data_IF_641018147380
#
_entry.id   IF_641018147380
#
_cell.length_a   1.000
_cell.length_b   1.000
_cell.length_c   1.000
_cell.angle_alpha   90.00
_cell.angle_beta   90.00
_cell.angle_gamma   90.00
#
_symmetry.space_group_name_H-M   'P 1'
#
loop_
_entity.id
_entity.type
_entity.pdbx_description
1 polymer ?
#
# COMPACT_ATOMS: atom_id res chain seq x y z
N UNK A 1 24.69 -4.48 11.47
CA UNK A 1 24.29 -5.32 9.93
C UNK A 1 24.94 -3.93 8.95
N UNK A 2 26.24 -3.69 8.65
CA UNK A 2 26.59 -2.84 7.68
C UNK A 2 25.74 -3.56 6.40
N UNK A 3 24.77 -3.21 5.79
CA UNK A 3 24.72 -3.44 4.28
C UNK A 3 25.72 -2.60 3.54
N UNK A 4 26.15 -3.67 2.45
CA UNK A 4 27.08 -3.01 1.66
C UNK A 4 25.56 -2.45 0.66
N UNK A 5 26.03 -0.78 0.57
CA UNK A 5 25.48 0.36 0.70
C UNK A 5 25.19 0.71 -0.83
N UNK A 6 25.63 -0.24 -1.54
CA UNK A 6 26.01 0.23 -3.65
C UNK A 6 25.98 -1.38 -4.22
N UNK A 7 24.35 -1.48 -3.71
CA UNK A 7 24.00 -2.39 -4.63
C UNK A 7 24.26 -2.30 -6.26
N UNK A 8 23.94 -0.92 -6.63
CA UNK A 8 23.76 -0.35 -8.40
C UNK A 8 21.81 -0.84 -8.35
N UNK A 9 21.55 -1.13 -7.70
CA UNK A 9 19.29 -1.35 -8.01
C UNK A 9 19.40 0.23 -7.83
N UNK A 10 18.14 0.03 -8.40
CA UNK A 10 17.34 1.56 -8.47
C UNK A 10 15.80 1.27 -8.11
N UNK A 11 14.72 2.29 -7.60
CA UNK A 11 13.89 1.68 -7.17
C UNK A 11 12.74 2.69 -8.09
N UNK A 12 11.75 2.53 -8.56
CA UNK A 12 10.99 3.27 -9.12
C UNK A 12 9.81 3.51 -8.05
N UNK A 13 8.92 4.23 -7.77
CA UNK A 13 7.96 4.94 -7.21
C UNK A 13 6.94 5.50 -7.77
N UNK A 14 5.86 5.18 -8.25
CA UNK A 14 4.32 5.74 -9.01
C UNK A 14 3.62 5.82 -8.29
N UNK A 15 3.32 7.07 -8.05
CA UNK A 15 2.90 8.31 -7.21
C UNK A 15 3.43 8.59 -5.93
N UNK A 16 3.24 9.83 -5.83
CA UNK A 16 3.82 10.72 -4.78
C UNK A 16 2.97 11.22 -3.52
N UNK A 17 1.57 10.41 -3.18
CA UNK A 17 0.74 10.85 -2.17
C UNK A 17 1.52 10.57 -0.78
N UNK A 18 0.71 10.12 0.18
CA UNK A 18 1.29 9.52 1.50
C UNK A 18 1.89 8.96 1.30
N UNK A 19 1.57 7.58 0.95
CA UNK A 19 2.31 6.19 0.53
C UNK A 19 2.99 6.16 0.36
N UNK A 20 3.08 7.08 -1.45
CA UNK A 20 4.64 7.09 -1.92
C UNK A 20 5.72 8.00 -1.05
N UNK A 21 5.46 9.36 -0.19
CA UNK A 21 6.27 10.16 0.20
C UNK A 21 6.94 9.56 1.53
N UNK A 22 6.16 8.22 1.82
CA UNK A 22 6.84 8.00 3.10
C UNK A 22 7.75 6.65 2.66
N UNK A 23 7.62 6.25 1.42
CA UNK A 23 8.07 5.09 1.14
C UNK A 23 9.68 5.61 0.43
N UNK A 24 9.63 6.89 0.27
CA UNK A 24 10.87 7.58 0.09
C UNK A 24 11.34 7.65 1.21
N UNK A 25 10.54 8.23 2.31
CA UNK A 25 11.78 8.41 3.48
C UNK A 25 12.22 6.98 4.07
N UNK A 26 11.84 5.84 3.74
CA UNK A 26 11.65 5.03 4.19
C UNK A 26 12.75 4.12 3.56
N UNK A 27 12.90 4.29 2.05
CA UNK A 27 13.97 3.70 1.49
C UNK A 27 15.24 4.64 1.63
N UNK A 28 14.79 6.44 1.86
CA UNK A 28 16.33 6.85 1.42
C UNK A 28 16.87 6.29 3.47
N UNK A 29 16.07 6.39 4.46
CA UNK A 29 16.89 5.86 5.72
C UNK A 29 17.36 4.52 5.74
N UNK A 30 17.11 3.42 4.62
CA UNK A 30 17.52 2.29 4.62
C UNK A 30 18.91 2.07 3.75
N UNK A 31 19.12 3.43 2.51
CA UNK A 31 20.06 3.19 1.80
C UNK A 31 20.29 1.93 0.53
N UNK A 32 19.59 1.20 0.49
CA UNK A 32 19.68 -0.32 0.21
C UNK A 32 19.70 0.17 -1.64
N UNK A 33 18.79 1.42 -2.14
CA UNK A 33 18.97 1.96 -3.15
C UNK A 33 19.92 2.94 -3.55
N UNK A 34 20.36 2.94 -4.80
CA UNK A 34 21.89 4.01 -4.82
C UNK A 34 20.54 4.96 -5.64
N UNK A 35 19.49 4.56 -6.44
CA UNK A 35 18.85 5.58 -6.77
C UNK A 35 17.06 5.75 -6.27
N UNK A 36 16.60 6.46 -6.43
CA UNK A 36 15.18 6.60 -6.24
C UNK A 36 14.65 7.63 -7.50
N UNK A 37 13.36 6.74 -8.50
CA UNK A 37 12.65 7.69 -9.37
C UNK A 37 11.50 7.22 -8.98
N UNK A 38 10.99 8.72 -8.65
CA UNK A 38 9.66 9.33 -8.16
C UNK A 38 8.94 9.58 -9.40
N UNK A 39 7.91 8.91 -9.47
CA UNK A 39 6.87 9.77 -10.74
C UNK A 39 5.67 10.14 -10.23
N UNK A 40 5.20 11.10 -10.50
CA UNK A 40 4.11 12.23 -9.91
C UNK A 40 3.00 12.17 -11.03
N UNK A 41 3.55 11.84 -11.96
CA UNK A 41 3.02 11.80 -13.26
C UNK A 41 2.08 13.34 -13.81
N UNK A 42 2.15 14.46 -12.96
CA UNK A 42 2.01 15.72 -13.36
C UNK A 42 2.49 16.29 -12.76
N UNK A 43 2.82 17.79 -13.95
CA UNK A 43 3.48 19.25 -12.97
C UNK A 43 2.96 19.60 -11.95
N UNK A 44 3.50 19.85 -10.71
CA UNK A 44 3.40 20.02 -9.69
C UNK A 44 4.42 21.13 -9.07
N UNK A 45 3.77 22.52 -8.31
CA UNK A 45 4.46 23.85 -7.69
C UNK A 45 5.02 24.30 -9.01
N UNK A 46 6.08 25.02 -8.69
CA UNK A 46 6.75 26.07 -9.92
C UNK A 46 8.27 25.53 -10.03
N UNK A 47 8.68 25.03 -8.87
CA UNK A 47 9.91 24.51 -9.04
C UNK A 47 9.84 23.25 -7.60
N UNK A 48 11.67 22.80 -8.47
CA UNK A 48 11.77 21.58 -7.63
C UNK A 48 11.94 21.96 -6.15
N UNK A 49 11.98 22.84 -5.68
CA UNK A 49 11.75 23.44 -4.61
C UNK A 49 10.21 23.21 -3.50
N UNK A 50 9.54 23.37 -4.10
CA UNK A 50 8.26 23.19 -3.95
C UNK A 50 8.13 21.48 -3.50
N UNK A 51 8.92 20.54 -4.20
CA UNK A 51 8.66 19.37 -4.29
C UNK A 51 9.31 19.45 -3.16
N UNK A 52 10.81 19.44 -2.77
CA UNK A 52 11.89 19.35 -1.51
C UNK A 52 10.57 19.75 -0.24
N UNK A 53 10.16 20.97 -0.56
CA UNK A 53 9.26 21.01 0.71
C UNK A 53 8.48 20.06 1.24
N UNK A 54 7.47 19.59 -0.14
CA UNK A 54 6.47 19.10 0.21
C UNK A 54 7.28 16.98 0.76
N UNK A 55 8.49 16.63 0.56
CA UNK A 55 8.85 15.65 0.78
C UNK A 55 9.34 15.95 2.04
N UNK A 56 10.37 16.89 2.64
CA UNK A 56 10.75 17.51 3.63
C UNK A 56 9.86 17.64 4.82
N UNK A 57 8.15 17.94 4.51
CA UNK A 57 7.42 17.99 5.87
C UNK A 57 5.99 17.43 5.58
N UNK A 58 5.66 16.84 6.93
CA UNK A 58 4.53 15.85 6.94
C UNK A 58 3.32 16.25 7.77
N UNK A 59 2.31 16.95 7.80
CA UNK A 59 1.40 16.94 8.56
C UNK A 59 1.11 16.12 10.02
N UNK A 60 1.09 14.67 9.68
CA UNK A 60 1.16 13.63 10.71
C UNK A 60 2.48 13.10 11.26
N UNK A 61 3.36 13.14 10.42
CA UNK A 61 4.66 12.55 10.85
C UNK A 61 5.65 13.49 11.08
N UNK A 62 5.88 14.85 10.66
CA UNK A 62 6.52 15.91 11.11
C UNK A 62 7.28 16.17 10.04
N UNK A 63 9.03 16.12 9.90
CA UNK A 63 10.14 16.74 9.40
C UNK A 63 10.82 15.33 9.56
N UNK A 64 11.07 15.49 7.73
CA UNK A 64 12.21 14.11 7.65
C UNK A 64 13.24 13.90 8.17
N UNK A 65 13.92 14.95 8.39
CA UNK A 65 14.96 14.99 9.27
C UNK A 65 14.92 14.57 10.84
N UNK A 66 13.49 15.21 11.16
CA UNK A 66 13.54 14.31 12.78
C UNK A 66 12.75 12.83 12.66
N UNK A 67 11.90 12.49 11.27
CA UNK A 67 12.39 11.05 11.45
C UNK A 67 13.70 10.06 11.04
N UNK A 68 14.48 10.61 10.85
CA UNK A 68 15.62 9.97 10.79
C UNK A 68 16.52 10.51 11.65
N UNK A 69 16.87 11.06 12.23
CA UNK A 69 18.28 11.52 12.89
C UNK A 69 17.43 12.58 14.28
N UNK A 70 16.22 12.75 14.34
CA UNK A 70 15.99 13.25 15.63
C UNK A 70 15.78 15.02 15.76
N UNK A 71 15.83 15.89 16.19
CA UNK A 71 15.49 17.31 16.70
C UNK A 71 16.51 17.33 16.54
N UNK A 72 17.88 17.12 16.45
CA UNK A 72 19.06 17.93 16.31
C UNK A 72 20.39 17.81 14.63
N UNK A 73 19.18 17.45 13.60
CA UNK A 73 19.54 17.07 12.24
C UNK A 73 19.60 18.11 11.71
N UNK A 74 20.44 18.21 10.75
CA UNK A 74 21.14 18.82 9.65
C UNK A 74 20.20 19.01 8.57
N UNK A 75 19.63 19.89 7.72
CA UNK A 75 18.82 19.92 6.34
C UNK A 75 19.15 18.44 5.83
N UNK A 76 18.34 17.58 5.36
CA UNK A 76 18.87 16.84 4.88
C UNK A 76 18.81 16.54 3.28
N UNK A 77 18.31 17.96 2.68
CA UNK A 77 17.74 17.51 1.26
C UNK A 77 18.80 18.99 0.45
N UNK A 78 19.90 18.46 0.06
CA UNK A 78 20.53 19.47 -1.24
C UNK A 78 20.86 19.32 -2.65
N UNK A 79 21.75 19.38 -3.57
CA UNK A 79 21.55 19.66 -4.94
C UNK A 79 20.61 19.34 -5.58
N UNK A 80 19.63 20.36 -5.18
CA UNK A 80 18.06 20.70 -6.53
C UNK A 80 18.89 21.04 -7.65
N UNK A 81 18.73 19.75 -8.65
CA UNK A 81 18.92 19.94 -10.06
C UNK A 81 17.43 20.36 -11.06
N UNK A 82 16.92 21.05 -11.58
CA UNK A 82 15.51 21.26 -12.21
C UNK A 82 16.10 21.10 -13.15
N UNK A 83 16.97 20.80 -14.21
CA UNK A 83 17.17 20.55 -15.35
C UNK A 83 17.06 18.74 -15.53
N UNK A 84 17.24 18.15 -14.64
CA UNK A 84 16.92 16.69 -14.44
C UNK A 84 16.25 16.30 -13.80
N UNK A 85 15.11 17.00 -12.58
CA UNK A 85 14.57 16.81 -11.93
C UNK A 85 14.85 16.17 -10.43
N UNK A 86 16.07 16.44 -10.12
CA UNK A 86 16.78 15.57 -9.10
C UNK A 86 17.25 16.23 -7.99
N UNK A 87 17.23 15.47 -6.76
CA UNK A 87 17.49 16.31 -5.32
C UNK A 87 18.29 15.39 -4.22
N UNK A 88 19.44 15.68 -4.02
CA UNK A 88 20.19 14.70 -3.01
C UNK A 88 19.30 14.68 -1.62
N UNK A 89 18.74 13.59 -1.18
CA UNK A 89 18.20 13.19 0.43
C UNK A 89 18.75 12.61 0.72
N UNK A 90 19.46 12.87 1.93
CA UNK A 90 20.58 12.23 3.13
C UNK A 90 21.65 11.08 2.12
N UNK A 91 22.19 12.19 1.00
CA UNK A 91 23.01 11.44 0.08
C UNK A 91 22.38 10.04 -0.76
N UNK A 92 21.28 9.93 -1.04
CA UNK A 92 20.41 8.70 -1.85
C UNK A 92 20.33 10.53 -3.04
N UNK A 93 20.68 10.07 -4.31
CA UNK A 93 19.95 10.74 -5.56
C UNK A 93 18.44 10.35 -5.38
N UNK A 94 17.67 11.39 -5.36
CA UNK A 94 16.16 11.42 -5.71
C UNK A 94 15.78 12.06 -7.33
N UNK A 95 15.14 11.32 -8.08
CA UNK A 95 14.58 12.26 -9.25
C UNK A 95 13.36 12.03 -9.31
N UNK A 96 12.68 12.85 -9.99
CA UNK A 96 11.05 13.12 -9.70
C UNK A 96 10.54 13.56 -11.81
N UNK A 97 9.47 12.68 -11.75
CA UNK A 97 9.51 12.45 -13.21
C UNK A 97 7.93 13.28 -13.24
N UNK A 98 7.27 13.73 -14.14
CA UNK A 98 5.94 14.54 -13.91
C UNK A 98 5.37 14.50 -15.32
N UNK A 99 6.00 13.95 -16.04
CA UNK A 99 5.43 13.54 -17.52
C UNK A 99 3.64 13.08 -17.93
N UNK A 100 4.06 11.96 -17.20
CA UNK A 100 2.58 10.78 -17.73
C UNK A 100 2.18 10.42 -16.38
N UNK A 101 1.03 9.89 -16.16
CA UNK A 101 0.34 9.21 -15.43
C UNK A 101 -0.22 7.60 -15.71
N UNK A 102 -0.11 7.69 -17.06
CA UNK A 102 0.33 5.92 -18.05
C UNK A 102 1.09 4.94 -17.47
N UNK A 103 1.09 4.04 -16.57
CA UNK A 103 2.48 3.39 -16.27
C UNK A 103 3.27 3.21 -17.58
N UNK A 104 2.37 2.62 -18.28
CA UNK A 104 3.07 2.52 -20.25
C UNK A 104 3.85 3.17 -20.60
N UNK A 105 3.98 4.63 -19.92
CA UNK A 105 4.21 5.80 -20.52
C UNK A 105 5.63 6.48 -19.35
N UNK A 106 5.88 5.97 -18.38
CA UNK A 106 6.86 6.40 -17.63
C UNK A 106 8.30 6.18 -17.87
N UNK A 107 8.42 4.98 -18.83
CA UNK A 107 9.80 4.46 -19.25
C UNK A 107 11.08 4.49 -18.17
N UNK A 108 10.59 3.79 -17.26
CA UNK A 108 11.21 3.25 -16.31
C UNK A 108 12.78 2.85 -16.69
N UNK A 109 13.31 1.70 -18.17
CA UNK A 109 13.98 1.56 -18.69
C UNK A 109 15.10 2.41 -18.84
N UNK A 110 14.83 3.69 -19.20
CA UNK A 110 15.67 4.71 -19.45
C UNK A 110 16.43 4.90 -17.95
N UNK A 111 15.44 4.91 -16.86
CA UNK A 111 16.16 5.19 -15.78
C UNK A 111 16.55 3.78 -15.10
N UNK A 112 16.73 2.87 -15.68
CA UNK A 112 17.23 1.80 -15.21
C UNK A 112 16.35 1.02 -13.77
N UNK A 113 15.23 1.43 -13.20
CA UNK A 113 14.38 1.39 -12.28
C UNK A 113 13.71 -0.25 -12.75
N UNK A 114 14.24 -1.25 -12.69
CA UNK A 114 14.11 -2.43 -12.56
C UNK A 114 12.42 -3.00 -11.51
N UNK A 115 12.82 -2.14 -10.29
CA UNK A 115 11.62 -2.85 -9.67
C UNK A 115 10.76 -1.39 -8.87
N UNK A 116 9.64 -1.29 -9.60
CA UNK A 116 8.37 -0.43 -9.70
C UNK A 116 7.66 -0.80 -7.83
N UNK A 117 7.73 0.27 -7.12
CA UNK A 117 6.47 0.28 -6.02
C UNK A 117 5.10 1.25 -7.17
N UNK A 118 3.86 1.05 -6.92
CA UNK A 118 2.72 1.34 -7.37
C UNK A 118 2.34 1.85 -6.00
N UNK A 119 1.76 3.12 -6.10
CA UNK A 119 1.43 3.63 -4.50
C UNK A 119 -0.21 4.76 -5.04
N UNK A 120 -0.03 4.40 -5.87
CA UNK A 120 -1.30 5.21 -6.61
C UNK A 120 -2.99 4.45 -6.04
N UNK A 121 -2.49 3.63 -5.75
CA UNK A 121 -4.04 3.05 -5.56
C UNK A 121 -5.01 2.71 -6.99
N UNK A 122 -4.70 2.83 -8.10
CA UNK A 122 -5.39 2.82 -9.67
C UNK A 122 -5.23 2.00 -10.05
N UNK A 123 -4.24 1.57 -10.24
CA UNK A 123 -3.72 0.56 -11.28
C UNK A 123 -4.05 -1.33 -10.46
N UNK A 124 -5.52 -1.52 -10.18
CA UNK A 124 -5.44 -2.53 -8.86
C UNK A 124 -5.58 -3.82 -9.75
N UNK A 125 -6.00 -3.84 -11.11
CA UNK A 125 -6.31 -4.93 -11.98
C UNK A 125 -5.43 -5.88 -12.77
N UNK A 126 -4.71 -6.84 -12.24
CA UNK A 126 -3.61 -7.26 -13.26
C UNK A 126 -4.19 -7.96 -14.41
N UNK A 127 -5.23 -7.68 -14.76
CA UNK A 127 -5.88 -8.57 -15.69
C UNK A 127 -6.18 -7.75 -17.03
N UNK A 128 -6.03 -6.32 -16.80
CA UNK A 128 -5.84 -5.60 -17.54
C UNK A 128 -4.66 -5.16 -18.61
N UNK A 129 -5.07 -5.22 -20.00
CA UNK A 129 -3.87 -5.39 -20.99
C UNK A 129 -2.90 -4.13 -20.80
N UNK A 130 -1.35 -3.97 -21.13
CA UNK A 130 -0.74 -3.23 -20.69
C UNK A 130 -1.06 -1.71 -21.11
N UNK A 131 -1.38 -1.54 -22.86
CA UNK A 131 -2.29 -0.36 -23.39
C UNK A 131 -3.17 -0.22 -22.75
N UNK A 132 -3.72 -0.59 -22.39
CA UNK A 132 -5.32 0.38 -21.85
C UNK A 132 -5.15 1.56 -21.61
N UNK A 133 -5.92 2.30 -22.20
CA UNK A 133 -6.19 3.68 -22.50
C UNK A 133 -6.03 4.55 -21.36
N UNK A 134 -6.73 4.32 -20.20
CA UNK A 134 -6.38 4.47 -18.71
C UNK A 134 -5.03 4.35 -17.63
N UNK A 135 -4.43 3.47 -18.44
CA UNK A 135 -3.01 2.93 -18.16
C UNK A 135 -4.01 1.20 -17.37
N UNK A 136 -3.07 0.48 -17.32
CA UNK A 136 -2.70 -0.75 -16.20
C UNK A 136 -1.17 -0.99 -15.71
N UNK A 137 -1.72 -1.72 -14.56
CA UNK A 137 -0.31 -2.01 -13.37
C UNK A 137 0.63 -2.36 -14.42
N UNK A 138 0.27 -3.66 -15.55
CA UNK A 138 1.02 -4.18 -16.53
C UNK A 138 2.27 -3.16 -16.93
N UNK A 139 1.69 -1.75 -17.12
CA UNK A 139 2.16 -0.80 -18.36
C UNK A 139 3.17 -0.77 -17.61
N UNK A 140 3.71 -0.74 -16.28
CA UNK A 140 4.65 -0.48 -15.85
C UNK A 140 6.25 -1.70 -16.65
N UNK A 141 5.39 -3.33 -16.50
CA UNK A 141 6.56 -4.02 -17.19
C UNK A 141 6.63 -3.55 -18.51
N UNK A 142 5.89 -2.99 -19.45
CA UNK A 142 5.87 -2.79 -20.70
C UNK A 142 6.53 -1.34 -20.46
N UNK A 143 7.25 -0.61 -19.59
CA UNK A 143 8.18 0.78 -19.54
C UNK A 143 9.23 0.19 -18.90
N UNK A 144 9.57 -1.25 -19.15
CA UNK A 144 10.90 -1.90 -18.52
C UNK A 144 11.09 -2.01 -16.53
N UNK A 145 9.88 -1.94 -16.12
CA UNK A 145 10.09 -2.83 -14.98
C UNK A 145 9.88 -4.88 -15.04
N UNK A 146 10.59 -4.96 -14.25
CA UNK A 146 11.17 -6.49 -14.30
C UNK A 146 9.88 -6.93 -12.88
N UNK A 147 9.74 -5.96 -11.91
CA UNK A 147 9.02 -6.26 -11.20
C UNK A 147 7.95 -4.97 -10.66
N UNK A 148 7.49 -5.32 -10.06
CA UNK A 148 5.83 -4.55 -9.69
C UNK A 148 5.26 -4.55 -8.29
N UNK A 149 5.33 -3.89 -6.90
CA UNK A 149 4.66 -4.27 -6.02
C UNK A 149 3.23 -2.89 -6.25
N UNK A 150 2.05 -3.36 -6.18
CA UNK A 150 1.41 -2.70 -5.61
C UNK A 150 1.09 -2.61 -4.08
N UNK A 151 0.48 -1.61 -4.16
CA UNK A 151 0.71 -0.74 -2.63
C UNK A 151 -1.03 -1.33 -1.98
N UNK A 152 -1.70 -1.74 -2.82
CA UNK A 152 -2.94 -2.00 -2.41
C UNK A 152 -3.62 -3.55 -2.95
N UNK A 153 -4.67 -4.34 -2.15
CA UNK A 153 -5.10 -5.16 -3.09
C UNK A 153 -5.92 -5.52 -4.06
N UNK A 154 -5.64 -6.45 -5.16
CA UNK A 154 -5.62 -6.28 -6.45
C UNK A 154 -7.49 -6.60 -6.06
N UNK A 155 -8.31 -6.17 -7.25
CA UNK A 155 -9.50 -5.90 -7.85
C UNK A 155 -9.44 -6.06 -9.45
N UNK A 156 -9.89 -7.35 -9.73
CA UNK A 156 -10.20 -7.93 -10.67
C UNK A 156 -12.01 -7.45 -10.68
N UNK A 157 -11.59 -6.50 -12.43
CA UNK A 157 -13.39 -5.97 -12.68
C UNK A 157 -14.70 -7.55 -13.00
N UNK A 158 -13.38 -7.55 -13.97
CA UNK A 158 -14.25 -8.87 -14.28
C UNK A 158 -14.18 -10.10 -13.98
N UNK A 159 -15.11 -10.41 -13.13
CA UNK A 159 -15.19 -11.59 -12.37
C UNK A 159 -15.74 -13.00 -12.64
N UNK A 160 -15.23 -12.93 -14.31
CA UNK A 160 -14.87 -14.34 -15.05
C UNK A 160 -13.64 -14.57 -15.21
N UNK A 161 -12.92 -13.42 -14.91
CA UNK A 161 -11.53 -13.87 -14.95
C UNK A 161 -10.15 -14.09 -13.43
N UNK A 162 -9.93 -14.99 -13.61
CA UNK A 162 -8.97 -15.60 -12.71
C UNK A 162 -7.57 -14.28 -12.68
N UNK A 163 -6.93 -15.02 -11.32
CA UNK A 163 -5.62 -14.05 -11.10
C UNK A 163 -4.79 -14.40 -12.12
N UNK A 164 -4.47 -13.69 -12.48
CA UNK A 164 -2.97 -14.09 -13.69
C UNK A 164 -2.24 -14.95 -13.31
N UNK A 165 -1.20 -16.31 -13.72
CA UNK A 165 -0.12 -16.54 -13.23
C UNK A 165 1.09 -15.69 -12.46
N UNK A 166 1.41 -14.64 -13.23
CA UNK A 166 2.15 -13.91 -12.62
C UNK A 166 2.05 -13.09 -11.92
N UNK A 167 0.74 -12.99 -10.97
CA UNK A 167 0.28 -12.41 -10.42
C UNK A 167 0.32 -12.89 -9.12
N UNK A 168 0.54 -12.30 -7.64
CA UNK A 168 0.48 -12.88 -6.50
C UNK A 168 -0.03 -11.68 -5.25
N UNK A 169 -0.55 -12.39 -4.38
CA UNK A 169 -1.27 -11.48 -2.97
C UNK A 169 -0.31 -12.00 -1.70
N UNK A 170 0.80 -11.28 -1.38
CA UNK A 170 1.53 -11.60 -0.36
C UNK A 170 1.27 -10.67 0.84
N UNK A 171 1.42 -10.80 1.99
CA UNK A 171 1.76 -10.77 3.46
C UNK A 171 2.99 -10.92 3.79
N UNK A 172 4.05 -10.22 4.02
CA UNK A 172 5.20 -10.60 4.61
C UNK A 172 5.02 -11.33 6.31
N UNK A 173 5.44 -12.51 6.56
CA UNK A 173 5.36 -13.54 7.81
C UNK A 173 4.17 -14.22 7.41
N UNK A 174 3.42 -14.43 6.52
CA UNK A 174 1.68 -15.15 6.81
C UNK A 174 1.98 -16.00 5.49
N UNK A 175 2.09 -15.05 4.03
CA UNK A 175 2.15 -16.26 3.22
C UNK A 175 3.37 -15.55 2.15
N UNK A 176 4.81 -14.79 2.76
CA UNK A 176 5.30 -14.73 1.60
C UNK A 176 6.03 -16.04 1.20
N UNK A 177 5.76 -17.03 1.44
CA UNK A 177 6.65 -18.15 0.53
C UNK A 177 6.00 -18.93 -0.60
N UNK A 178 4.91 -18.34 -0.89
CA UNK A 178 4.34 -18.80 -2.26
C UNK A 178 4.66 -17.22 -3.06
N UNK A 179 5.62 -16.75 -3.21
CA UNK A 179 5.87 -15.99 -3.78
C UNK A 179 7.44 -16.15 -4.60
N UNK A 180 6.85 -16.66 -6.00
CA UNK A 180 8.27 -17.63 -6.54
C UNK A 180 8.74 -16.43 -7.73
N UNK A 181 9.85 -15.88 -7.46
CA UNK A 181 10.73 -13.89 -8.36
C UNK A 181 10.87 -14.87 -9.80
N UNK A 182 10.70 -16.04 -10.16
CA UNK A 182 10.95 -16.25 -11.27
C UNK A 182 9.73 -16.47 -12.27
N UNK A 183 8.55 -16.81 -11.23
CA UNK A 183 7.14 -16.73 -11.98
C UNK A 183 5.99 -15.16 -11.59
N UNK A 184 6.50 -14.51 -10.78
CA UNK A 184 5.72 -14.10 -10.28
C UNK A 184 6.42 -12.09 -10.42
N UNK A 185 5.63 -11.52 -11.49
CA UNK A 185 6.18 -10.43 -11.73
C UNK A 185 5.34 -9.05 -11.06
N UNK A 186 4.00 -9.34 -10.91
CA UNK A 186 3.21 -8.16 -10.43
C UNK A 186 2.87 -8.50 -9.14
N UNK A 187 3.39 -8.51 -7.97
CA UNK A 187 3.29 -8.55 -6.25
C UNK A 187 1.86 -7.69 -5.85
N UNK A 188 1.01 -7.94 -5.19
CA UNK A 188 0.08 -7.63 -4.09
C UNK A 188 0.76 -7.20 -3.24
N UNK A 189 0.70 -6.46 -2.05
CA UNK A 189 1.01 -6.32 -0.53
C UNK A 189 -0.04 -6.52 0.04
N UNK A 190 -1.44 -6.49 -0.21
CA UNK A 190 -2.48 -6.77 -0.11
C UNK A 190 -3.39 -5.27 0.44
N UNK A 191 -4.12 -4.90 1.66
CA UNK A 191 -4.52 -3.56 2.27
C UNK A 191 -3.71 -3.83 4.00
N UNK A 192 -3.71 -2.66 4.51
CA UNK A 192 -3.72 -2.50 5.53
C UNK A 192 -4.07 -3.18 6.69
N UNK A 193 -6.11 -3.49 6.41
CA UNK A 193 -7.01 -4.20 7.40
C UNK A 193 -6.10 -5.35 7.03
N UNK A 194 -6.04 -5.89 6.19
CA UNK A 194 -5.82 -7.08 5.84
C UNK A 194 -4.58 -7.78 6.33
N UNK A 195 -3.39 -7.42 6.77
CA UNK A 195 -2.13 -7.17 7.00
C UNK A 195 -2.27 -7.58 8.17
N UNK A 196 -2.46 -6.23 8.85
CA UNK A 196 -2.90 -6.44 10.40
C UNK A 196 -3.87 -8.00 10.96
N UNK A 197 -4.88 -8.22 10.19
CA UNK A 197 -5.95 -9.14 10.49
C UNK A 197 -5.48 -10.60 10.43
N UNK A 198 -4.29 -10.47 9.53
CA UNK A 198 -3.82 -11.84 9.31
C UNK A 198 -2.45 -12.22 9.89
N UNK A 199 -2.17 -11.06 10.42
CA UNK A 199 -1.12 -11.17 12.03
C UNK A 199 -1.69 -11.85 13.24
N UNK A 200 -3.38 -11.60 13.01
CA UNK A 200 -3.96 -11.57 13.90
C UNK A 200 -4.69 -13.03 14.09
N UNK A 201 -5.02 -14.00 12.97
CA UNK A 201 -5.75 -15.10 12.83
C UNK A 201 -4.98 -15.83 12.64
N UNK A 202 -3.31 -15.71 12.13
CA UNK A 202 -2.82 -16.86 11.84
C UNK A 202 -1.86 -18.03 12.47
N UNK A 203 -1.69 -16.96 13.92
CA UNK A 203 -1.09 -17.81 14.69
C UNK A 203 -2.54 -18.15 15.67
N UNK A 204 -3.50 -18.15 15.36
CA UNK A 204 -4.45 -18.87 16.37
C UNK A 204 -5.13 -19.92 15.57
N UNK A 205 -5.22 -19.98 14.23
CA UNK A 205 -5.30 -20.90 13.22
C UNK A 205 -4.15 -21.92 13.25
N UNK A 206 -3.01 -21.85 13.96
CA UNK A 206 -1.83 -22.46 13.40
C UNK A 206 -1.98 -23.33 15.45
N UNK A 207 -2.30 -22.67 16.57
CA UNK A 207 -2.37 -23.31 17.64
C UNK A 207 -3.93 -24.14 17.71
N UNK A 208 -5.21 -23.82 17.69
CA UNK A 208 -5.91 -24.13 17.69
C UNK A 208 -6.33 -25.35 16.45
N UNK A 209 -6.32 -24.98 15.54
CA UNK A 209 -6.51 -25.32 14.07
C UNK A 209 -7.55 -25.13 13.93
N UNK A 210 -7.64 -25.05 12.42
CA UNK A 210 -9.35 -23.66 11.50
C UNK A 210 -10.25 -24.65 11.80
N UNK A 211 -10.52 -25.70 12.26
CA UNK A 211 -11.60 -26.48 12.34
C UNK A 211 -12.45 -26.22 13.93
N UNK A 212 -11.39 -25.40 14.61
CA UNK A 212 -11.64 -25.28 16.09
C UNK A 212 -12.62 -23.87 16.11
N UNK A 213 -12.41 -23.32 14.57
CA UNK A 213 -12.89 -22.14 14.87
C UNK A 213 -14.27 -22.06 13.68
N UNK A 214 -15.21 -21.21 14.45
CA UNK A 214 -16.72 -21.93 14.30
C UNK A 214 -17.25 -20.59 13.16
N UNK A 215 -16.37 -19.49 13.42
CA UNK A 215 -17.28 -18.16 12.51
C UNK A 215 -15.89 -16.63 13.81
N UNK A 216 -15.94 -16.14 12.93
CA UNK A 216 -15.39 -14.86 13.45
C UNK A 216 -15.78 -13.68 12.84
N UNK A 217 -16.28 -11.87 13.44
CA UNK A 217 -16.38 -10.92 12.97
C UNK A 217 -15.10 -10.16 13.35
N UNK A 218 -14.82 -8.65 12.78
CA UNK A 218 -14.23 -7.79 12.67
C UNK A 218 -14.37 -6.65 12.46
N UNK A 219 -14.42 -5.34 13.20
CA UNK A 219 -15.34 -4.22 13.22
C UNK A 219 -13.41 -3.27 13.24
N UNK A 220 -13.66 -2.98 12.12
CA UNK A 220 -12.35 -1.93 12.06
C UNK A 220 -12.52 -0.28 11.98
N UNK A 221 -11.63 0.25 13.23
CA UNK A 221 -11.64 1.45 13.26
C UNK A 221 -10.77 2.49 12.79
N UNK A 222 -11.15 3.24 11.83
CA UNK A 222 -9.87 3.53 10.63
C UNK A 222 -9.47 4.98 10.34
N UNK A 223 -8.69 5.94 10.50
CA UNK A 223 -8.14 6.88 10.17
C UNK A 223 -8.64 7.26 9.13
N UNK A 224 -9.17 8.62 7.99
CA UNK A 224 -9.24 9.17 7.49
C UNK A 224 -8.38 8.87 6.23
N UNK A 225 -9.00 8.64 4.91
CA UNK A 225 -8.38 8.36 3.62
C UNK A 225 -8.41 9.21 2.95
N UNK A 226 -7.98 9.21 1.36
CA UNK A 226 -8.36 10.08 0.58
C UNK A 226 -9.50 10.14 -0.11
N UNK A 227 -10.46 9.35 0.19
CA UNK A 227 -11.93 9.13 -0.30
C UNK A 227 -12.81 9.71 0.62
N UNK A 228 -12.95 10.32 1.81
CA UNK A 228 -13.52 10.57 3.10
C UNK A 228 -13.19 12.30 2.60
N UNK A 229 -14.37 12.91 2.99
CA UNK A 229 -14.58 14.49 2.43
C UNK A 229 -14.18 15.16 3.69
N UNK A 230 -13.81 16.22 3.57
CA UNK A 230 -13.88 17.52 4.91
C UNK A 230 -14.97 17.86 5.04
N UNK A 231 -15.69 18.62 4.17
CA UNK A 231 -16.92 18.75 4.30
C UNK A 231 -18.17 18.10 3.39
N UNK A 232 -19.37 18.43 3.75
CA UNK A 232 -20.52 17.47 2.81
C UNK A 232 -20.34 18.21 1.41
N UNK A 233 -20.34 16.94 0.45
CA UNK A 233 -20.20 17.24 -1.18
C UNK A 233 -21.31 16.49 -1.89
N UNK A 234 -21.62 17.41 -2.43
CA UNK A 234 -23.18 16.93 -3.34
C UNK A 234 -22.04 15.55 -4.26
N UNK A 235 -22.79 14.08 -4.05
CA UNK A 235 -22.88 13.14 -4.92
C UNK A 235 -22.75 13.23 -6.41
N UNK A 236 -22.13 12.13 -6.89
CA UNK A 236 -21.67 12.43 -8.26
C UNK A 236 -22.87 11.37 -8.97
N UNK A 237 -23.27 11.88 -10.07
CA UNK A 237 -24.11 11.15 -10.83
C UNK A 237 -23.93 9.53 -10.75
N UNK A 238 -24.74 8.91 -10.48
CA UNK A 238 -24.60 7.36 -10.25
C UNK A 238 -24.17 6.74 -9.24
N UNK A 239 -24.18 7.56 -7.98
CA UNK A 239 -23.25 7.02 -6.66
C UNK A 239 -24.21 6.44 -5.84
N UNK A 240 -24.25 5.54 -5.46
CA UNK A 240 -25.42 5.06 -4.64
C UNK A 240 -25.29 5.20 -2.79
N UNK A 241 -24.38 5.00 -2.87
CA UNK A 241 -23.29 5.19 -1.12
C UNK A 241 -23.13 6.61 -1.07
N UNK A 242 -24.05 7.31 -0.11
CA UNK A 242 -24.29 8.85 0.26
C UNK A 242 -23.26 9.01 1.24
N UNK A 243 -22.85 7.59 1.98
CA UNK A 243 -22.14 8.04 3.49
C UNK A 243 -20.73 8.66 3.21
N UNK A 244 -20.09 8.53 1.46
CA UNK A 244 -18.73 9.01 1.43
C UNK A 244 -18.90 10.40 0.97
N UNK A 245 -19.93 10.93 0.88
CA UNK A 245 -20.64 12.40 0.80
C UNK A 245 -20.47 13.42 2.04
N UNK A 246 -20.54 12.56 3.20
CA UNK A 246 -20.50 13.42 3.96
C UNK A 246 -19.13 13.90 4.85
N UNK A 247 -19.00 14.64 5.86
CA UNK A 247 -17.80 15.53 6.32
C UNK A 247 -17.55 14.66 7.56
N UNK A 248 -16.36 14.22 7.17
CA UNK A 248 -15.94 13.12 7.93
C UNK A 248 -15.28 14.13 9.39
N UNK A 249 -14.93 15.47 9.43
CA UNK A 249 -14.54 16.16 10.55
C UNK A 249 -15.32 15.50 11.94
N UNK A 250 -16.35 15.71 12.24
CA UNK A 250 -17.42 15.55 13.15
C UNK A 250 -18.43 14.47 13.23
N UNK A 251 -18.06 13.01 12.47
CA UNK A 251 -18.73 11.89 11.85
C UNK A 251 -18.01 10.70 12.21
N UNK A 252 -18.50 9.79 12.38
CA UNK A 252 -18.24 7.89 12.03
C UNK A 252 -19.11 7.89 11.18
N UNK A 253 -18.40 7.43 9.61
CA UNK A 253 -18.50 7.28 8.27
C UNK A 253 -18.43 5.62 8.45
N UNK A 254 -19.67 5.15 8.13
CA UNK A 254 -19.83 3.67 8.12
C UNK A 254 -18.98 3.63 6.27
N UNK A 255 -17.82 2.56 6.04
CA UNK A 255 -18.18 2.05 5.53
C UNK A 255 -17.77 0.75 4.64
N UNK A 256 -17.23 0.34 3.67
CA UNK A 256 -17.66 -0.97 3.07
C UNK A 256 -16.12 -1.55 3.15
N UNK A 257 -15.58 -3.23 3.69
CA UNK A 257 -14.06 -3.54 3.48
C UNK A 257 -14.25 -4.53 2.96
N UNK A 258 -13.24 -4.78 2.11
CA UNK A 258 -12.61 -6.27 1.37
C UNK A 258 -11.76 -7.32 1.65
N UNK A 259 -11.66 -6.69 3.41
CA UNK A 259 -10.60 -7.34 3.62
C UNK A 259 -10.81 -9.09 3.81
N UNK A 260 -12.39 -9.42 4.36
CA UNK A 260 -12.37 -11.04 4.48
C UNK A 260 -12.26 -11.84 3.24
N UNK A 261 -12.53 -11.04 1.95
CA UNK A 261 -12.49 -11.51 1.10
C UNK A 261 -10.57 -11.67 0.38
N UNK A 262 -10.10 -10.63 0.83
CA UNK A 262 -8.52 -10.35 0.37
C UNK A 262 -7.92 -11.42 2.06
N UNK A 263 -8.38 -11.71 2.95
CA UNK A 263 -7.63 -12.48 3.85
C UNK A 263 -7.84 -14.08 3.58
N UNK A 264 -8.61 -14.39 2.61
CA UNK A 264 -8.57 -15.38 2.04
C UNK A 264 -8.01 -15.76 0.72
N UNK A 265 -7.14 -14.77 0.47
CA UNK A 265 -5.94 -14.55 -0.30
C UNK A 265 -4.56 -15.28 0.21
N UNK A 266 -4.27 -14.97 1.45
CA UNK A 266 -3.49 -15.13 2.09
C UNK A 266 -3.49 -15.60 3.15
N UNK A 267 -4.80 -16.30 3.60
CA UNK A 267 -5.14 -17.28 4.64
C UNK A 267 -6.27 -18.48 4.16
N UNK A 268 -5.75 -19.02 2.90
CA UNK A 268 -6.78 -19.99 2.20
C UNK A 268 -7.84 -20.94 3.62
N UNK A 269 -7.23 -21.29 4.61
CA UNK A 269 -8.20 -21.73 5.72
C UNK A 269 -9.35 -20.50 6.24
N UNK A 270 -9.19 -19.70 6.31
CA UNK A 270 -10.53 -18.83 6.28
C UNK A 270 -11.80 -19.15 5.10
N UNK A 271 -11.50 -20.14 3.77
CA UNK A 271 -12.63 -20.05 2.95
C UNK A 271 -13.57 -21.16 3.86
N UNK A 272 -13.36 -21.46 4.91
CA UNK A 272 -14.33 -22.66 5.29
C UNK A 272 -14.81 -21.64 7.00
N UNK A 273 -14.68 -20.67 7.11
CA UNK A 273 -14.83 -20.17 8.25
C UNK A 273 -15.96 -18.80 8.15
N UNK A 274 -16.78 -18.74 8.40
CA UNK A 274 -17.84 -17.73 8.37
C UNK A 274 -17.57 -16.44 8.80
N UNK A 275 -16.85 -15.62 8.16
CA UNK A 275 -16.22 -14.42 8.88
C UNK A 275 -17.03 -13.38 7.73
N UNK A 276 -17.30 -12.09 8.75
CA UNK A 276 -18.41 -10.69 8.44
C UNK A 276 -17.15 -10.15 8.70
N UNK A 277 -16.84 -9.01 8.50
CA UNK A 277 -16.63 -7.83 8.38
C UNK A 277 -16.63 -5.97 8.15
N UNK A 278 -16.60 -5.43 9.15
CA UNK A 278 -17.05 -4.09 8.85
C UNK A 278 -16.21 -3.14 8.81
N UNK A 279 -16.43 -2.07 8.77
CA UNK A 279 -15.24 -0.45 8.69
C UNK A 279 -15.94 0.52 8.86
N UNK A 280 -15.41 1.41 10.08
CA UNK A 280 -15.72 2.90 10.18
C UNK A 280 -14.88 3.69 10.03
N UNK A 281 -14.75 4.95 9.71
CA UNK A 281 -14.18 5.92 9.54
C UNK A 281 -14.07 6.80 10.46
N UNK A 282 -13.12 7.35 11.10
CA UNK A 282 -13.49 8.29 12.20
C UNK A 282 -12.06 9.50 11.94
N UNK A 283 -12.02 10.81 12.03
CA UNK A 283 -11.53 11.77 11.87
C UNK A 283 -10.61 11.89 13.04
N UNK A 284 -9.44 11.15 12.84
CA UNK A 284 -7.78 11.02 13.31
C UNK A 284 -7.33 10.56 11.45
N UNK A 285 -6.13 11.42 11.63
CA UNK A 285 -5.16 11.37 10.59
C UNK A 285 -4.39 10.32 10.35
N UNK A 286 -4.14 9.18 11.11
CA UNK A 286 -3.07 7.97 10.59
C UNK A 286 -3.63 6.25 12.35
N UNK A 287 -3.40 5.66 11.51
CA UNK A 287 -3.49 4.62 12.36
C UNK A 287 -4.98 3.73 11.80
N UNK A 288 -5.53 3.05 12.93
CA UNK A 288 -6.44 1.94 12.38
C UNK A 288 -6.36 1.05 13.97
N UNK A 289 -7.81 0.63 14.44
CA UNK A 289 -8.38 -0.33 15.26
C UNK A 289 -8.73 -1.76 15.05
N UNK A 290 -8.61 -2.54 15.05
CA UNK A 290 -9.11 -3.71 14.64
C UNK A 290 -9.91 -4.75 16.04
N UNK A 291 -11.09 -4.70 16.04
CA UNK A 291 -11.66 -5.22 17.38
C UNK A 291 -11.87 -6.41 16.37
N UNK A 292 -11.70 -8.46 16.86
CA UNK A 292 -11.80 -9.27 16.58
C UNK A 292 -12.46 -9.92 17.62
N UNK A 293 -13.52 -10.84 17.25
CA UNK A 293 -14.14 -11.77 17.47
C UNK A 293 -14.52 -12.75 17.07
N UNK A 294 -13.71 -14.02 17.82
CA UNK A 294 -14.20 -15.36 17.57
C UNK A 294 -14.98 -16.30 18.24
N UNK A 295 -15.57 -17.03 17.61
CA UNK A 295 -16.50 -18.25 18.15
C UNK A 295 -15.68 -19.38 18.16
N UNK A 296 -15.49 -19.95 19.16
CA UNK A 296 -14.74 -21.15 19.32
C UNK A 296 -15.14 -22.23 19.78
N UNK A 297 -15.09 -22.94 19.01
CA UNK A 297 -15.94 -24.87 19.73
C UNK A 297 -14.64 -24.90 20.49
N UNK A 298 -15.43 -25.54 21.96
CA UNK A 298 -14.66 -26.06 23.38
C UNK A 298 -15.27 -27.59 22.96
N UNK A 299 -14.52 -28.68 23.13
CA UNK A 299 -14.32 -29.67 23.13
C UNK A 299 -15.12 -30.16 24.56
N UNK A 300 -15.95 -30.86 24.71
CA UNK A 300 -16.84 -31.32 25.83
C UNK A 300 -15.97 -31.86 26.83
N UNK A 301 -14.72 -32.26 27.08
CA UNK A 301 -13.58 -32.98 27.98
C UNK A 301 -12.31 -32.02 27.88
N UNK A 302 -12.19 -31.34 27.41
CA UNK A 302 -11.35 -30.25 27.18
C UNK A 302 -11.39 -29.15 28.25
N UNK A 303 -9.76 -28.63 28.60
CA UNK A 303 -9.75 -27.28 29.60
C UNK A 303 -10.05 -26.36 28.89
N UNK A 304 -11.28 -24.96 29.16
CA UNK A 304 -11.80 -24.28 28.68
C UNK A 304 -10.35 -23.18 27.95
N UNK A 305 -10.74 -22.70 27.55
CA UNK A 305 -9.43 -22.12 26.08
C UNK A 305 -9.69 -20.66 27.05
N UNK A 306 -8.45 -20.46 27.26
CA UNK A 306 -7.89 -19.56 28.30
C UNK A 306 -7.14 -18.52 27.90
N UNK A 307 -6.98 -17.19 28.46
CA UNK A 307 -6.22 -16.37 27.92
C UNK A 307 -4.89 -16.32 28.14
N UNK A 308 -4.23 -17.56 28.73
CA UNK A 308 -2.97 -18.08 28.62
C UNK A 308 -2.35 -18.38 27.82
#
# INVERSE_FOLDING_TARGET
MQTDTNSGLKLGINGFGRIGKLSVWHHVARKYFSEIIVNIGRDVGTTLKDIAHYTERDSTYGLLRGFLYGQSADPLISDLDETSGAMTIDGIRVRFLRSSRNPAEINWREYGAKLVVDTTGQFLDPTVVPDHPKGAVRGHLEAGAEKVIVSAPFKIKDKGKPMPDDAVTTVMGINDNVYDPRRHNIISNASCTTTCLAHMIKPLINTLGPKKILSASMATVHAVTGSQQVLDRLPKAGVTDLRKNRSIMNNIILTTTGAANALRLVIPEMEEIGFIAESVRVPISTGSLIILVLNLQEELSGDPISRE
#
